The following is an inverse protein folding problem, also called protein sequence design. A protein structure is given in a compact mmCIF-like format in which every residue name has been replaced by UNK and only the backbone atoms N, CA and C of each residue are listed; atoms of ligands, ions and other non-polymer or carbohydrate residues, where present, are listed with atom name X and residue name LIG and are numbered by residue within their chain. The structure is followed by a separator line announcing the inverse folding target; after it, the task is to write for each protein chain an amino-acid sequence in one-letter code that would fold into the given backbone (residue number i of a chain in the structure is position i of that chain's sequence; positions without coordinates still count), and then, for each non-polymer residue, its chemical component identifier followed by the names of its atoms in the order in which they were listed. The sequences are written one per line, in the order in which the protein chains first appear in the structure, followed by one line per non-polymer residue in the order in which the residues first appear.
data_IF_475670619085
#
_entry.id   IF_475670619085
#
_cell.length_a   1.000
_cell.length_b   1.000
_cell.length_c   1.000
_cell.angle_alpha   90.00
_cell.angle_beta   90.00
_cell.angle_gamma   90.00
#
_symmetry.space_group_name_H-M   'P 1'
#
loop_
_entity.id
_entity.type
_entity.pdbx_description
1 polymer ?
#
# COMPACT_ATOMS: atom_id res chain seq x y z
N UNK A 1 5.51 3.12 -12.10
CA UNK A 1 7.35 3.12 -11.84
C UNK A 1 7.42 1.89 -11.60
N UNK A 2 8.72 1.51 -11.66
CA UNK A 2 9.04 -0.47 -11.65
C UNK A 2 10.02 0.34 -10.16
N UNK A 3 9.54 -0.66 -8.89
CA UNK A 3 10.57 -0.64 -7.84
C UNK A 3 10.57 -2.64 -7.66
N UNK A 4 11.46 -2.42 -6.40
CA UNK A 4 11.95 -4.13 -5.97
C UNK A 4 11.33 -3.69 -4.49
N UNK A 5 10.86 -4.74 -3.51
CA UNK A 5 9.97 -4.72 -2.20
C UNK A 5 11.68 -5.31 -1.79
N UNK A 6 12.45 -4.14 -1.31
CA UNK A 6 13.27 -4.24 0.22
C UNK A 6 12.93 -5.72 0.90
N UNK A 7 14.03 -6.47 1.03
CA UNK A 7 14.30 -7.47 1.80
C UNK A 7 13.05 -8.77 1.11
N UNK A 8 12.46 -8.76 0.41
CA UNK A 8 11.73 -9.81 -0.38
C UNK A 8 11.82 -9.80 -1.67
N UNK A 9 12.55 -8.75 -2.48
CA UNK A 9 13.03 -9.09 -3.87
C UNK A 9 12.14 -9.22 -4.83
N UNK A 10 10.88 -8.84 -4.90
CA UNK A 10 10.06 -9.46 -5.70
C UNK A 10 10.01 -8.13 -6.61
N UNK A 11 10.02 -7.81 -7.78
CA UNK A 11 9.78 -6.64 -8.79
C UNK A 11 8.19 -6.21 -8.64
N UNK A 12 7.95 -5.18 -8.96
CA UNK A 12 6.36 -4.50 -8.45
C UNK A 12 6.19 -3.32 -9.42
N UNK A 13 4.67 -3.06 -9.91
CA UNK A 13 4.71 -1.98 -10.59
C UNK A 13 3.67 -1.20 -9.88
N UNK A 14 3.96 0.05 -9.38
CA UNK A 14 3.11 0.89 -8.55
C UNK A 14 3.01 2.29 -9.67
N UNK A 15 1.46 2.43 -9.71
CA UNK A 15 1.26 3.45 -10.46
C UNK A 15 0.71 4.38 -8.76
N UNK A 16 1.94 5.81 -9.42
CA UNK A 16 1.85 6.20 -7.98
C UNK A 16 1.61 7.89 -8.86
N UNK A 17 0.56 8.61 -7.74
CA UNK A 17 0.40 9.76 -8.20
C UNK A 17 0.50 10.86 -6.59
N UNK A 18 1.84 11.60 -6.87
CA UNK A 18 2.33 12.73 -6.01
C UNK A 18 1.26 13.87 -6.24
N UNK A 19 0.46 14.54 -4.89
CA UNK A 19 -0.25 15.56 -4.53
C UNK A 19 0.68 16.90 -3.87
N UNK A 20 1.08 18.21 -4.44
CA UNK A 20 1.95 19.15 -3.53
C UNK A 20 1.18 20.34 -3.90
N UNK A 21 0.93 21.27 -2.98
CA UNK A 21 0.25 22.28 -2.53
C UNK A 21 1.84 23.58 -2.55
N UNK A 22 1.98 24.28 -3.41
CA UNK A 22 2.76 25.51 -3.59
C UNK A 22 2.09 27.22 -3.09
N UNK A 23 2.68 27.22 -2.04
CA UNK A 23 2.55 29.02 -1.61
C UNK A 23 3.66 29.39 -1.57
N UNK A 24 3.85 30.73 -2.31
CA UNK A 24 4.56 31.88 -1.63
C UNK A 24 6.13 31.36 -2.59
N UNK A 25 5.96 30.31 -3.55
CA UNK A 25 6.96 29.51 -4.31
C UNK A 25 7.43 28.53 -2.94
N UNK A 26 6.77 27.83 -2.29
CA UNK A 26 7.43 27.03 -1.54
C UNK A 26 6.73 26.04 -0.77
N UNK A 27 6.99 24.79 -1.31
CA UNK A 27 5.86 23.24 -0.73
C UNK A 27 5.99 23.78 0.68
N UNK A 28 4.05 23.84 1.12
CA UNK A 28 3.60 23.52 1.65
C UNK A 28 2.88 21.94 2.48
N UNK A 29 2.83 21.39 1.58
CA UNK A 29 1.45 19.84 1.53
C UNK A 29 2.49 18.87 0.75
N UNK A 30 2.89 17.96 1.34
CA UNK A 30 3.04 17.04 -0.02
C UNK A 30 2.72 15.62 0.35
N UNK A 31 1.33 15.25 -0.26
CA UNK A 31 1.20 13.95 -0.27
C UNK A 31 1.40 13.44 -1.68
N UNK A 32 1.53 11.51 -1.18
CA UNK A 32 2.37 10.37 -1.93
C UNK A 32 0.67 9.48 -2.08
N UNK A 33 0.42 9.62 -3.19
CA UNK A 33 -0.58 8.21 -3.43
C UNK A 33 -0.17 7.13 -4.37
N UNK A 34 -0.43 5.85 -3.36
CA UNK A 34 -0.13 4.79 -4.66
C UNK A 34 -1.01 3.85 -4.14
N UNK A 35 -0.93 2.46 -5.19
CA UNK A 35 -1.78 1.10 -5.08
C UNK A 35 -1.37 0.48 -3.64
N UNK A 36 -1.65 0.26 -2.81
CA UNK A 36 -1.57 -0.47 -1.61
C UNK A 36 -1.62 -1.89 -1.96
N UNK A 37 -2.39 -1.89 -2.41
CA UNK A 37 -2.35 -4.04 -2.88
C UNK A 37 -1.44 -4.36 -3.66
N UNK A 38 -0.88 -3.66 -4.99
CA UNK A 38 0.66 -3.91 -5.63
C UNK A 38 0.87 -4.47 -4.33
N UNK A 39 1.51 -3.06 -3.27
CA UNK A 39 2.90 -2.99 -2.37
C UNK A 39 2.84 -4.78 -1.77
N UNK A 40 1.47 -4.70 -0.98
CA UNK A 40 0.82 -5.61 -0.26
C UNK A 40 1.72 -7.17 -1.11
N UNK A 41 1.21 -7.53 -1.84
CA UNK A 41 1.54 -8.17 -2.76
C UNK A 41 3.35 -8.57 -3.19
N UNK A 42 3.99 -7.39 -3.78
CA UNK A 42 4.73 -7.28 -3.19
C UNK A 42 6.00 -7.77 -2.47
N UNK A 43 5.61 -7.62 -1.13
CA UNK A 43 6.11 -8.09 0.18
C UNK A 43 5.57 -9.04 0.67
N UNK A 44 4.73 -9.97 -0.07
CA UNK A 44 4.19 -11.43 0.08
C UNK A 44 3.17 -10.98 1.60
N UNK A 45 2.12 -10.29 1.57
CA UNK A 45 1.69 -9.97 2.67
C UNK A 45 0.32 -10.18 2.44
N UNK A 46 -0.67 -10.94 2.88
CA UNK A 46 -2.31 -11.39 2.46
C UNK A 46 -2.65 -10.11 1.61
N UNK A 47 -3.33 -10.27 0.57
CA UNK A 47 -4.23 -9.28 -0.65
C UNK A 47 -5.59 -9.41 0.40
N UNK A 48 -5.77 -8.15 0.67
CA UNK A 48 -7.68 -8.69 0.61
C UNK A 48 -8.28 -9.38 -0.61
N UNK A 49 -8.25 -9.68 -1.33
CA UNK A 49 -8.73 -10.96 -1.96
C UNK A 49 -8.58 -12.23 -0.95
N UNK A 50 -7.81 -12.29 -0.36
CA UNK A 50 -7.13 -13.92 0.64
C UNK A 50 -8.22 -13.63 1.52
N UNK A 51 -8.51 -12.53 2.01
CA UNK A 51 -9.77 -12.35 3.03
C UNK A 51 -10.78 -12.61 2.50
N UNK A 52 -11.66 -12.39 1.12
CA UNK A 52 -12.51 -12.82 0.38
C UNK A 52 -12.78 -14.55 -0.07
N UNK A 53 -11.71 -15.13 -0.42
CA UNK A 53 -11.24 -16.19 -0.58
C UNK A 53 -11.63 -17.03 0.98
N UNK A 54 -10.83 -16.64 2.24
CA UNK A 54 -10.90 -17.06 3.49
C UNK A 54 -12.51 -16.61 4.40
N UNK A 55 -13.12 -15.81 4.17
CA UNK A 55 -14.44 -15.47 4.57
C UNK A 55 -15.76 -16.13 4.00
N UNK A 56 -15.11 -17.31 2.70
CA UNK A 56 -15.81 -18.08 2.49
C UNK A 56 -15.74 -19.51 2.97
N UNK A 57 -14.64 -19.70 4.20
CA UNK A 57 -14.70 -20.49 4.69
C UNK A 57 -15.52 -20.68 6.13
N UNK A 58 -16.29 -21.65 6.05
CA UNK A 58 -17.47 -22.14 7.30
C UNK A 58 -16.44 -21.84 8.57
N UNK A 59 -16.54 -21.08 9.91
CA UNK A 59 -15.54 -20.89 10.86
C UNK A 59 -14.40 -19.76 10.97
N UNK A 60 -14.02 -18.86 10.41
CA UNK A 60 -13.20 -17.90 10.50
C UNK A 60 -13.51 -16.91 11.10
N UNK A 61 -13.11 -16.25 12.01
CA UNK A 61 -13.70 -15.27 13.06
C UNK A 61 -13.32 -13.56 11.82
N UNK A 62 -14.16 -12.57 11.86
CA UNK A 62 -14.33 -11.51 10.77
C UNK A 62 -13.78 -10.72 11.71
N UNK A 63 -12.34 -10.86 12.09
CA UNK A 63 -11.66 -9.41 12.90
C UNK A 63 -10.99 -8.44 11.99
N UNK A 64 -11.44 -7.52 12.17
CA UNK A 64 -10.71 -6.27 12.15
C UNK A 64 -9.70 -5.75 10.95
N UNK A 65 -9.89 -4.48 10.25
CA UNK A 65 -9.37 -3.88 10.02
C UNK A 65 -8.10 -2.99 10.97
N UNK A 66 -6.83 -3.27 9.86
CA UNK A 66 -5.17 -2.98 10.67
C UNK A 66 -4.67 -2.00 9.23
N UNK A 67 -5.06 -0.68 9.36
CA UNK A 67 -4.78 0.79 8.76
C UNK A 67 -2.82 0.54 9.14
N UNK A 68 -1.92 0.29 7.78
CA UNK A 68 -0.58 0.57 7.84
C UNK A 68 0.18 0.90 6.35
N UNK A 69 -0.53 1.74 5.84
CA UNK A 69 0.24 2.29 4.85
C UNK A 69 0.79 3.99 5.19
N UNK A 70 1.58 4.88 6.42
CA UNK A 70 1.64 6.06 6.57
C UNK A 70 2.66 5.80 7.64
N UNK A 71 3.76 5.36 6.71
CA UNK A 71 5.37 5.70 7.39
C UNK A 71 6.69 4.98 6.55
N UNK A 72 6.87 5.87 5.62
CA UNK A 72 7.63 5.86 4.66
C UNK A 72 7.55 7.63 4.08
N UNK A 73 8.84 7.84 4.34
CA UNK A 73 9.09 9.57 4.38
C UNK A 73 8.89 10.59 5.39
N UNK A 74 9.94 10.32 6.17
CA UNK A 74 10.06 11.53 7.22
C UNK A 74 10.56 12.54 5.96
#
# INVERSE_FOLDING_TARGET
MHGQAVGAGHAYDNPFVSMINVKARRVTHWRDHLDPVAVFRAVGRPDPDCWTASSRRPGVPKARLAVAAQAFLR
#
